data_IF_377634627849
#
_entry.id   IF_377634627849
#
_cell.length_a   1.000
_cell.length_b   1.000
_cell.length_c   1.000
_cell.angle_alpha   90.00
_cell.angle_beta   90.00
_cell.angle_gamma   90.00
#
_symmetry.space_group_name_H-M   'P 1'
#
loop_
_entity.id
_entity.type
_entity.pdbx_description
1 polymer ?
#
# COMPACT_ATOMS: atom_id res chain seq x y z
N UNK A 1 -17.17 -33.60 24.86
CA UNK A 1 -15.99 -33.60 23.83
C UNK A 1 -16.74 -32.43 22.49
N UNK A 2 -15.95 -31.63 23.01
CA UNK A 2 -16.75 -30.73 21.67
C UNK A 2 -15.54 -30.33 20.24
N UNK A 3 -16.15 -30.39 19.30
CA UNK A 3 -15.65 -30.69 17.56
C UNK A 3 -14.99 -28.93 17.41
N UNK A 4 -13.41 -29.01 17.17
CA UNK A 4 -12.36 -28.22 16.81
C UNK A 4 -12.99 -28.05 15.63
N UNK A 5 -13.73 -28.39 14.67
CA UNK A 5 -13.73 -28.00 13.36
C UNK A 5 -13.64 -26.91 13.40
N UNK A 6 -14.14 -25.91 14.02
CA UNK A 6 -14.86 -24.63 13.34
C UNK A 6 -13.90 -23.16 13.53
N UNK A 7 -12.22 -23.37 13.08
CA UNK A 7 -11.36 -22.66 13.41
C UNK A 7 -10.82 -22.44 11.90
N UNK A 8 -11.07 -23.12 10.48
CA UNK A 8 -10.46 -22.84 9.53
C UNK A 8 -10.49 -22.06 8.32
N UNK A 9 -11.80 -21.02 8.92
CA UNK A 9 -12.34 -19.82 8.04
C UNK A 9 -11.08 -18.95 7.94
N UNK A 10 -10.49 -18.46 8.46
CA UNK A 10 -9.36 -17.09 8.88
C UNK A 10 -8.29 -17.21 7.70
N UNK A 11 -8.10 -18.32 6.94
CA UNK A 11 -7.26 -18.08 5.98
C UNK A 11 -7.78 -18.44 4.31
N UNK A 12 -9.20 -18.51 4.21
CA UNK A 12 -9.56 -18.60 2.84
C UNK A 12 -9.14 -17.29 2.02
N UNK A 13 -7.69 -17.54 1.08
CA UNK A 13 -7.48 -16.44 0.42
C UNK A 13 -8.07 -16.67 -0.75
N UNK A 14 -8.99 -17.43 -0.93
CA UNK A 14 -10.11 -17.99 -2.48
C UNK A 14 -11.63 -16.85 -2.32
N UNK A 15 -11.78 -16.45 -1.11
CA UNK A 15 -12.93 -15.33 -0.75
C UNK A 15 -12.10 -13.82 -1.49
N UNK A 16 -10.71 -14.23 -1.52
CA UNK A 16 -10.65 -12.38 -2.21
C UNK A 16 -10.51 -12.14 -3.77
N UNK A 17 -11.14 -13.24 -4.56
CA UNK A 17 -10.83 -13.36 -6.05
C UNK A 17 -12.05 -13.20 -6.70
N UNK A 18 -13.46 -12.48 -5.86
CA UNK A 18 -14.19 -13.14 -6.67
C UNK A 18 -15.11 -11.78 -6.74
N UNK A 19 -14.43 -10.39 -6.25
CA UNK A 19 -15.53 -9.26 -6.22
C UNK A 19 -14.44 -8.04 -6.14
N UNK A 20 -13.40 -7.96 -6.39
CA UNK A 20 -12.04 -6.51 -6.45
C UNK A 20 -13.34 -5.43 -7.36
N UNK A 21 -14.27 -4.68 -6.72
CA UNK A 21 -15.28 -3.82 -7.89
C UNK A 21 -14.17 -2.18 -7.40
N UNK A 22 -13.48 -1.78 -8.18
CA UNK A 22 -12.91 -0.12 -7.77
C UNK A 22 -14.41 0.45 -8.01
N UNK A 23 -14.74 1.46 -7.36
CA UNK A 23 -16.35 2.53 -7.19
C UNK A 23 -15.30 3.64 -7.23
N UNK A 24 -15.63 4.79 -8.18
CA UNK A 24 -16.07 6.08 -7.72
C UNK A 24 -16.63 6.25 -6.77
N UNK A 25 -16.50 7.17 -6.09
CA UNK A 25 -17.48 7.78 -5.27
C UNK A 25 -18.25 8.82 -5.41
N UNK A 26 -19.27 9.44 -6.62
CA UNK A 26 -20.33 10.99 -6.88
C UNK A 26 -21.21 11.19 -6.28
N UNK A 27 -21.21 12.44 -5.66
CA UNK A 27 -22.72 13.09 -5.03
C UNK A 27 -21.44 13.65 -3.72
N UNK A 28 -22.58 13.87 -2.43
CA UNK A 28 -22.36 14.11 -1.05
C UNK A 28 -21.44 13.81 -0.39
N UNK A 29 -20.12 13.68 -0.01
CA UNK A 29 -19.16 13.20 0.84
C UNK A 29 -18.03 14.05 1.75
N UNK A 30 -18.06 13.45 3.03
CA UNK A 30 -17.31 14.36 3.87
C UNK A 30 -15.61 14.05 3.47
N UNK A 31 -15.22 13.05 2.61
CA UNK A 31 -13.88 13.20 2.53
C UNK A 31 -13.15 14.13 1.87
N UNK A 32 -11.91 14.56 2.14
CA UNK A 32 -10.91 15.91 1.90
C UNK A 32 -9.90 14.77 1.61
N UNK A 33 -9.41 15.40 0.27
CA UNK A 33 -8.00 15.20 -0.21
C UNK A 33 -7.26 16.00 -0.28
N UNK A 34 -5.92 15.59 -0.45
CA UNK A 34 -5.03 16.27 -0.70
C UNK A 34 -5.23 16.93 -2.11
N UNK A 35 -5.17 18.26 -2.41
CA UNK A 35 -5.10 19.42 -3.81
C UNK A 35 -4.28 18.27 -4.80
N UNK A 36 -5.66 17.94 -5.85
CA UNK A 36 -5.10 17.24 -7.04
C UNK A 36 -4.84 15.63 -7.03
N UNK A 37 -5.46 15.18 -5.80
CA UNK A 37 -5.24 13.77 -6.26
C UNK A 37 -6.82 13.39 -5.28
N UNK A 38 -7.08 12.07 -5.40
CA UNK A 38 -8.49 10.84 -5.54
C UNK A 38 -7.99 10.28 -3.88
N UNK A 39 -8.95 9.95 -3.23
CA UNK A 39 -8.48 9.01 -2.01
C UNK A 39 -8.93 7.59 -2.18
N UNK A 40 -7.92 6.67 -2.25
CA UNK A 40 -8.28 5.29 -1.85
C UNK A 40 -8.32 5.08 -0.44
N UNK A 41 -9.61 4.07 -0.79
CA UNK A 41 -10.19 3.40 0.07
C UNK A 41 -10.39 1.73 0.05
N UNK A 42 -9.39 0.96 1.12
CA UNK A 42 -9.94 -0.76 0.88
C UNK A 42 -10.69 -0.73 2.13
N UNK A 43 -11.68 -2.32 2.06
CA UNK A 43 -12.32 -2.83 3.59
C UNK A 43 -12.48 -1.89 4.13
N UNK A 44 -13.38 -1.07 3.98
CA UNK A 44 -13.50 0.12 4.56
C UNK A 44 -12.96 0.50 5.90
N UNK A 45 -11.95 1.21 5.22
CA UNK A 45 -10.68 1.78 6.01
C UNK A 45 -9.47 0.70 6.49
N UNK A 46 -9.76 -0.23 6.21
CA UNK A 46 -8.45 -1.35 6.53
C UNK A 46 -7.06 -0.81 6.12
N UNK A 47 -7.33 0.14 4.85
CA UNK A 47 -6.29 1.08 3.86
C UNK A 47 -7.22 2.39 3.75
N UNK A 48 -6.46 2.87 4.03
CA UNK A 48 -6.78 4.69 3.20
C UNK A 48 -5.60 5.67 2.63
N UNK A 49 -5.21 6.32 1.86
CA UNK A 49 -4.35 7.03 1.58
C UNK A 49 -4.76 7.94 -0.28
N UNK A 50 -4.22 8.88 -0.35
CA UNK A 50 -4.30 10.19 -1.44
C UNK A 50 -3.33 9.51 -2.18
N UNK A 51 -3.99 9.64 -3.67
CA UNK A 51 -2.99 9.36 -4.74
C UNK A 51 -3.82 10.62 -5.91
N UNK A 52 -2.29 10.44 -7.04
CA UNK A 52 -2.77 11.69 -7.86
C UNK A 52 -4.23 11.05 -8.60
N UNK A 53 -4.96 12.37 -9.05
CA UNK A 53 -6.48 12.35 -9.65
C UNK A 53 -6.15 11.56 -10.45
N UNK A 54 -5.04 11.95 -11.52
CA UNK A 54 -4.96 11.40 -13.15
C UNK A 54 -4.59 9.26 -13.42
N UNK A 55 -4.33 8.80 -12.33
CA UNK A 55 -3.85 7.78 -11.73
C UNK A 55 -4.86 6.69 -12.37
N UNK A 56 -4.65 5.94 -13.27
CA UNK A 56 -5.41 4.56 -13.73
C UNK A 56 -5.42 3.89 -11.99
N UNK A 57 -6.56 2.76 -11.69
CA UNK A 57 -6.31 1.89 -10.50
C UNK A 57 -6.90 0.61 -11.20
N UNK A 58 -6.32 -0.56 -11.03
CA UNK A 58 -7.01 -1.72 -11.44
C UNK A 58 -6.27 -2.60 -10.40
N UNK A 59 -7.25 -3.37 -10.51
CA UNK A 59 -7.25 -4.75 -9.31
C UNK A 59 -6.15 -5.77 -10.19
N UNK A 60 -5.73 -6.59 -9.04
CA UNK A 60 -4.87 -7.47 -9.26
C UNK A 60 -5.25 -8.26 -8.11
N UNK A 61 -4.84 -10.13 -8.92
CA UNK A 61 -5.40 -11.21 -7.55
C UNK A 61 -4.92 -10.74 -6.67
N UNK A 62 -3.43 -10.35 -5.86
CA UNK A 62 -2.65 -9.91 -4.74
C UNK A 62 -3.03 -8.18 -4.17
N UNK A 63 -3.05 -7.60 -5.04
CA UNK A 63 -2.97 -6.15 -4.83
C UNK A 63 -3.74 -5.45 -5.59
N UNK A 64 -3.66 -3.75 -5.62
CA UNK A 64 -4.31 -2.91 -6.14
C UNK A 64 -3.70 -1.90 -6.57
N UNK A 65 -3.11 -1.98 -7.89
CA UNK A 65 -2.35 -1.33 -8.90
C UNK A 65 -2.91 0.08 -9.16
N UNK A 66 -1.88 0.95 -9.29
CA UNK A 66 -2.13 2.42 -9.01
C UNK A 66 -0.88 3.12 -10.56
N UNK A 67 -1.41 3.17 -11.78
CA UNK A 67 -0.43 3.51 -12.88
C UNK A 67 -0.64 5.54 -12.70
N UNK A 68 0.81 6.05 -13.43
CA UNK A 68 0.66 7.05 -13.72
C UNK A 68 0.20 7.03 -15.50
N UNK A 69 0.58 6.48 -16.06
CA UNK A 69 -0.11 6.36 -16.91
C UNK A 69 -0.57 5.06 -17.83
N UNK A 70 -1.38 4.59 -18.71
CA UNK A 70 -1.89 3.10 -19.31
C UNK A 70 -0.99 2.73 -19.43
N UNK A 71 -1.21 1.34 -18.67
CA UNK A 71 0.50 0.20 -19.40
C UNK A 71 -0.03 -0.29 -20.95
N UNK A 72 1.36 -0.48 -20.95
CA UNK A 72 2.26 -0.53 -21.31
C UNK A 72 3.44 0.57 -21.38
N UNK A 73 2.95 2.22 -21.15
CA UNK A 73 3.22 3.21 -21.39
C UNK A 73 3.50 3.33 -20.05
N UNK A 74 3.38 3.03 -18.82
CA UNK A 74 3.41 3.76 -17.45
C UNK A 74 4.74 4.01 -17.10
N UNK A 75 5.88 5.08 -16.49
CA UNK A 75 6.69 5.42 -15.75
C UNK A 75 6.52 5.27 -14.66
N UNK A 76 5.34 4.49 -13.64
CA UNK A 76 5.35 4.17 -12.36
C UNK A 76 3.75 3.47 -12.25
N UNK A 77 4.35 2.61 -11.22
CA UNK A 77 3.61 1.49 -10.78
C UNK A 77 3.55 1.57 -9.19
N UNK A 78 2.62 2.13 -8.51
CA UNK A 78 2.38 1.84 -6.80
C UNK A 78 1.61 0.55 -6.74
N UNK A 79 1.95 -0.11 -5.91
CA UNK A 79 0.34 -1.38 -5.54
C UNK A 79 0.52 -1.29 -3.85
N UNK A 80 -0.73 -1.58 -3.94
CA UNK A 80 -0.73 -1.90 -2.69
C UNK A 80 -1.37 -3.28 -2.07
N UNK A 81 -1.20 -3.81 -0.94
CA UNK A 81 -1.70 -5.18 -0.17
C UNK A 81 -1.76 -4.50 0.82
N UNK A 82 -2.57 -5.35 1.47
CA UNK A 82 -2.75 -5.49 3.51
C UNK A 82 -3.46 -6.94 3.96
N UNK A 83 -3.02 -6.94 4.86
CA UNK A 83 -3.52 -8.33 5.65
C UNK A 83 -3.88 -7.95 7.01
N UNK A 84 -5.04 -8.80 7.56
CA UNK A 84 -5.35 -8.37 9.02
C UNK A 84 -4.49 -9.77 10.06
N UNK A 85 -3.94 -8.69 10.96
CA UNK A 85 -3.21 -9.16 11.80
C UNK A 85 -3.96 -9.27 13.43
N UNK A 86 -3.08 -10.56 13.85
CA UNK A 86 -3.98 -10.77 15.22
C UNK A 86 -3.62 -9.89 16.50
N UNK A 87 -4.08 -9.19 17.66
CA UNK A 87 -4.10 -7.67 17.92
C UNK A 87 -3.08 -8.62 19.29
N UNK A 88 -1.96 -8.49 19.04
CA UNK A 88 -0.76 -9.36 19.94
C UNK A 88 0.08 -8.09 19.80
N UNK A 89 1.29 -7.98 21.00
CA UNK A 89 2.24 -7.00 21.23
C UNK A 89 3.51 -7.61 20.03
N UNK A 90 3.09 -6.70 19.16
CA UNK A 90 4.42 -6.68 18.16
C UNK A 90 5.40 -5.88 18.16
N UNK A 91 6.01 -5.25 19.21
CA UNK A 91 7.02 -4.25 19.77
C UNK A 91 8.59 -5.38 19.94
N UNK A 92 8.40 -6.90 19.79
CA UNK A 92 9.72 -7.29 19.20
C UNK A 92 9.63 -7.49 17.71
N UNK A 93 9.26 -7.26 17.37
CA UNK A 93 9.16 -7.40 15.94
C UNK A 93 9.11 -6.29 14.91
N UNK A 94 9.96 -5.17 15.25
CA UNK A 94 9.93 -3.95 14.38
C UNK A 94 9.94 -4.02 12.79
N UNK A 95 9.55 -2.87 12.09
CA UNK A 95 8.97 -3.31 10.80
C UNK A 95 9.75 -3.24 10.26
N UNK A 96 10.86 -2.22 10.42
CA UNK A 96 12.54 -1.87 9.75
C UNK A 96 13.03 -3.26 9.72
N UNK A 97 13.05 -4.59 10.56
CA UNK A 97 13.75 -5.97 10.25
C UNK A 97 12.92 -6.26 9.40
N UNK A 98 11.07 -6.46 9.59
CA UNK A 98 10.49 -7.17 8.20
C UNK A 98 10.90 -6.21 6.94
N UNK A 99 10.94 -4.87 6.55
CA UNK A 99 11.22 -4.16 5.62
C UNK A 99 12.77 -4.68 4.82
N UNK A 100 14.13 -5.14 5.98
CA UNK A 100 15.32 -5.55 5.74
C UNK A 100 15.20 -6.94 4.72
N UNK A 101 14.54 -7.75 5.78
CA UNK A 101 13.74 -9.29 5.11
C UNK A 101 13.46 -9.36 3.79
N UNK A 102 12.25 -8.75 4.06
CA UNK A 102 11.23 -8.73 2.70
C UNK A 102 11.75 -8.43 1.00
N UNK A 103 13.39 -7.25 1.70
CA UNK A 103 14.13 -6.90 0.49
C UNK A 103 15.26 -7.85 0.32
N UNK A 104 15.46 -8.86 1.01
CA UNK A 104 16.58 -9.83 0.85
C UNK A 104 15.70 -10.79 -0.56
N UNK A 105 14.94 -11.29 -0.44
CA UNK A 105 14.01 -11.70 -1.46
C UNK A 105 13.66 -11.08 -3.25
N UNK A 106 14.10 -10.33 -2.50
CA UNK A 106 14.29 -9.65 -4.30
C UNK A 106 14.86 -10.50 -5.47
N UNK A 107 13.98 -11.01 -6.34
CA UNK A 107 14.87 -11.76 -7.40
C UNK A 107 15.18 -10.91 -8.45
N UNK A 108 14.68 -9.57 -8.24
CA UNK A 108 15.71 -8.61 -9.33
C UNK A 108 17.31 -8.57 -9.35
N UNK A 109 17.92 -7.97 -10.17
CA UNK A 109 19.32 -7.51 -10.20
C UNK A 109 19.41 -6.04 -9.41
N UNK A 110 19.60 -6.18 -8.28
CA UNK A 110 19.75 -5.16 -7.56
C UNK A 110 21.28 -4.52 -7.61
N UNK A 111 21.43 -3.45 -7.52
CA UNK A 111 22.71 -2.98 -7.55
C UNK A 111 22.79 -2.31 -6.47
N UNK A 112 22.11 -1.18 -5.39
CA UNK A 112 21.47 -1.24 -4.45
C UNK A 112 20.70 -1.05 -3.86
N UNK A 113 20.52 -0.97 -2.19
CA UNK A 113 19.79 -0.60 -1.32
C UNK A 113 20.13 0.31 -0.46
N UNK A 114 19.10 1.79 -0.05
CA UNK A 114 19.53 2.51 0.61
C UNK A 114 19.24 2.07 2.08
N UNK A 115 19.42 2.99 2.61
CA UNK A 115 18.88 2.65 4.22
C UNK A 115 17.23 2.62 5.11
N UNK A 116 16.95 2.09 6.02
CA UNK A 116 15.38 1.51 6.27
C UNK A 116 15.34 3.20 6.72
N UNK A 117 14.23 3.96 6.61
CA UNK A 117 13.55 5.36 6.52
C UNK A 117 12.33 4.61 7.73
N UNK A 118 12.18 5.26 9.01
CA UNK A 118 10.90 4.65 9.58
C UNK A 118 10.37 6.25 10.75
N UNK A 119 8.82 5.81 10.08
CA UNK A 119 8.31 7.08 10.61
C UNK A 119 7.03 6.48 11.69
N UNK A 120 6.97 7.11 12.99
CA UNK A 120 5.74 6.91 13.66
C UNK A 120 4.98 8.38 13.87
N UNK A 121 3.47 8.16 13.06
CA UNK A 121 2.62 8.69 13.75
C UNK A 121 1.62 8.27 15.22
N UNK A 122 0.87 9.22 15.19
CA UNK A 122 -0.17 8.76 16.24
C UNK A 122 -0.94 7.32 16.16
N UNK A 123 -0.42 6.42 16.87
CA UNK A 123 -0.66 4.37 16.40
C UNK A 123 -0.11 4.12 15.16
N UNK A 124 0.07 4.79 14.38
CA UNK A 124 0.89 3.99 13.00
C UNK A 124 2.25 4.30 13.11
N UNK A 125 3.12 2.75 12.68
CA UNK A 125 4.26 2.60 12.64
C UNK A 125 4.50 2.51 10.78
N UNK A 126 5.48 2.98 10.18
CA UNK A 126 5.85 3.03 8.87
C UNK A 126 7.60 2.51 8.93
N UNK A 127 7.90 2.03 8.42
CA UNK A 127 9.45 1.56 7.47
C UNK A 127 9.04 1.29 6.58
N UNK A 128 10.05 1.93 5.16
CA UNK A 128 10.30 1.43 4.16
C UNK A 128 11.67 2.06 3.79
N UNK A 129 12.08 1.28 2.57
CA UNK A 129 13.45 1.78 1.96
C UNK A 129 13.52 2.15 0.65
N UNK A 130 14.66 2.08 -0.34
CA UNK A 130 14.71 2.40 -1.17
C UNK A 130 15.95 1.62 -2.29
N UNK A 131 15.58 1.18 -3.40
CA UNK A 131 16.40 0.41 -4.23
C UNK A 131 16.59 0.90 -5.01
N UNK A 132 17.82 0.14 -5.55
CA UNK A 132 18.02 0.71 -7.54
C UNK A 132 18.16 -0.58 -8.21
N UNK A 133 17.97 -0.58 -9.14
CA UNK A 133 17.90 -2.07 -9.85
C UNK A 133 18.14 -1.43 -11.39
N UNK A 134 18.86 -2.26 -12.07
CA UNK A 134 18.65 -2.21 -13.65
C UNK A 134 17.32 -3.02 -14.52
N UNK A 135 16.45 -2.51 -14.96
CA UNK A 135 15.55 -3.70 -15.55
C UNK A 135 15.81 -4.70 -16.44
N UNK A 136 15.69 -5.37 -16.60
CA UNK A 136 15.97 -6.54 -17.23
C UNK A 136 15.23 -6.52 -18.75
N UNK A 137 14.26 -5.73 -18.85
CA UNK A 137 13.29 -5.80 -20.22
C UNK A 137 13.78 -4.72 -20.97
N UNK A 138 13.85 -3.43 -19.72
CA UNK A 138 13.72 -2.36 -20.75
C UNK A 138 15.82 -1.52 -20.78
N UNK A 139 16.07 -2.68 -20.31
CA UNK A 139 17.87 -2.13 -19.78
C UNK A 139 18.09 -0.70 -19.49
N UNK A 140 17.15 -0.43 -18.34
CA UNK A 140 17.17 1.06 -18.01
C UNK A 140 17.19 1.28 -16.58
N UNK A 141 17.50 2.24 -16.07
CA UNK A 141 17.89 2.49 -14.50
C UNK A 141 16.49 2.45 -13.98
N UNK A 142 15.97 1.56 -13.15
CA UNK A 142 14.59 1.79 -11.95
C UNK A 142 15.00 1.64 -10.60
N UNK A 143 14.28 2.74 -9.97
CA UNK A 143 13.97 2.36 -8.30
C UNK A 143 12.52 1.98 -8.01
N UNK A 144 13.08 1.00 -7.08
CA UNK A 144 11.77 0.42 -6.02
C UNK A 144 12.06 1.17 -5.28
N UNK A 145 10.52 1.19 -4.24
CA UNK A 145 10.66 1.19 -3.00
C UNK A 145 9.79 0.50 -2.27
N UNK A 146 9.62 -0.14 -1.28
CA UNK A 146 9.09 -1.53 0.08
C UNK A 146 9.13 -0.79 1.01
N UNK A 147 7.55 -0.58 1.56
CA UNK A 147 6.86 -0.02 2.41
C UNK A 147 5.93 -0.92 3.16
N UNK A 148 6.31 -0.71 4.90
CA UNK A 148 5.46 -1.66 5.59
C UNK A 148 4.95 -0.59 6.51
N UNK A 149 3.61 -0.82 7.13
CA UNK A 149 2.98 0.36 7.34
C UNK A 149 2.24 -1.01 8.41
N UNK A 150 2.07 -0.44 9.77
CA UNK A 150 1.22 -1.23 10.92
C UNK A 150 0.47 -0.45 12.35
N UNK A 151 -0.53 -0.98 12.42
CA UNK A 151 -1.58 0.06 12.81
C UNK A 151 -2.59 -1.35 13.31
N UNK A 152 -2.72 -1.28 14.49
CA UNK A 152 -3.43 -2.33 15.13
C UNK A 152 -3.94 -3.89 14.49
N UNK A 153 -4.63 -4.05 14.18
CA UNK A 153 -4.91 -5.06 13.25
C UNK A 153 -4.80 -5.39 11.84
N UNK A 154 -4.08 -4.30 11.40
CA UNK A 154 -3.52 -3.87 9.91
C UNK A 154 -2.17 -3.82 9.61
N UNK A 155 -1.75 -4.95 8.87
CA UNK A 155 -0.50 -4.27 8.04
C UNK A 155 -0.71 -4.30 6.67
N UNK A 156 -0.09 -3.01 6.04
CA UNK A 156 0.07 -3.07 4.74
C UNK A 156 1.40 -3.51 4.05
N UNK A 157 1.26 -3.67 2.59
CA UNK A 157 2.85 -3.67 2.01
C UNK A 157 2.51 -2.73 0.94
N UNK A 158 3.31 -1.52 0.61
CA UNK A 158 3.22 -0.56 -0.61
C UNK A 158 4.68 -0.49 -1.63
N UNK A 159 4.30 -0.70 -2.33
CA UNK A 159 5.76 -1.00 -3.40
C UNK A 159 5.30 0.10 -4.56
N UNK A 160 6.44 0.72 -4.82
CA UNK A 160 6.74 1.53 -5.83
C UNK A 160 7.40 1.49 -6.85
N UNK A 161 7.98 1.05 -7.98
CA UNK A 161 8.81 0.93 -9.11
C UNK A 161 8.19 2.15 -10.08
N UNK A 162 9.82 2.72 -10.25
CA UNK A 162 9.32 4.05 -11.33
C UNK A 162 10.76 3.69 -11.92
N UNK A 163 10.78 4.64 -13.34
CA UNK A 163 12.12 5.11 -13.78
C UNK A 163 13.03 5.94 -12.68
N UNK A 164 14.12 5.85 -13.14
CA UNK A 164 15.23 6.32 -12.02
C UNK A 164 15.44 8.03 -12.43
N UNK A 165 15.13 8.45 -13.81
CA UNK A 165 14.88 10.23 -14.03
C UNK A 165 13.78 10.85 -13.58
N UNK A 166 12.81 10.29 -13.49
CA UNK A 166 11.45 10.56 -13.10
C UNK A 166 11.49 10.72 -11.13
N UNK A 167 12.92 9.81 -10.87
CA UNK A 167 13.12 9.87 -9.29
C UNK A 167 12.44 11.17 -8.48
N UNK A 168 12.35 12.37 -9.04
CA UNK A 168 12.00 13.63 -8.07
C UNK A 168 10.57 14.13 -8.06
N UNK A 169 10.08 13.38 -8.93
CA UNK A 169 8.24 13.52 -10.30
C UNK A 169 7.87 12.60 -8.82
N UNK A 170 7.83 11.68 -8.54
CA UNK A 170 7.87 10.41 -7.88
C UNK A 170 8.09 10.01 -6.30
N UNK A 171 9.18 10.40 -6.42
CA UNK A 171 9.46 11.11 -4.59
C UNK A 171 7.76 11.99 -4.05
N UNK A 172 7.48 12.96 -4.79
CA UNK A 172 6.63 13.69 -4.59
C UNK A 172 5.14 13.09 -4.26
N UNK A 173 5.22 12.29 -5.08
CA UNK A 173 3.90 11.03 -4.86
C UNK A 173 4.12 10.22 -3.80
N UNK A 174 4.91 9.83 -3.41
CA UNK A 174 5.02 8.86 -2.64
C UNK A 174 5.06 9.45 -1.17
N UNK A 175 5.58 10.98 -0.91
CA UNK A 175 5.03 11.40 0.38
C UNK A 175 4.06 11.57 0.21
N UNK A 176 2.85 12.37 -0.59
CA UNK A 176 1.99 12.36 -0.64
C UNK A 176 0.69 11.06 0.15
N UNK A 177 1.41 10.05 -0.34
CA UNK A 177 0.97 8.43 0.15
C UNK A 177 1.20 8.21 1.30
N UNK A 178 2.46 8.51 1.78
CA UNK A 178 2.93 8.30 3.12
C UNK A 178 1.99 8.96 3.69
N UNK A 179 1.97 10.51 3.89
CA UNK A 179 1.54 11.39 4.82
C UNK A 179 -0.01 11.36 4.91
N UNK A 180 -0.64 10.71 3.87
CA UNK A 180 -2.40 11.01 3.70
C UNK A 180 -2.45 9.27 4.51
N UNK A 181 -1.27 8.43 4.30
CA UNK A 181 -1.64 6.38 4.93
C UNK A 181 -2.26 6.64 6.04
N UNK A 182 -3.75 6.22 6.58
CA UNK A 182 -4.25 5.86 7.66
C UNK A 182 -4.54 4.31 7.31
N UNK A 183 -4.23 3.28 8.07
CA UNK A 183 -4.59 2.40 8.70
C UNK A 183 -5.52 1.83 9.88
N UNK A 184 -6.87 0.47 9.36
CA UNK A 184 -7.23 0.20 10.44
C UNK A 184 -8.12 1.55 10.74
N UNK A 185 -8.86 2.77 10.08
CA UNK A 185 -9.78 3.42 10.52
C UNK A 185 -11.50 3.00 10.03
N UNK A 186 -12.09 2.44 10.99
CA UNK A 186 -13.15 2.23 11.23
C UNK A 186 -14.19 3.14 9.90
N UNK A 187 -14.34 2.52 8.88
CA UNK A 187 -15.29 3.81 8.02
C UNK A 187 -16.92 2.95 8.18
N UNK A 188 -17.73 3.34 8.83
CA UNK A 188 -19.62 3.14 9.00
C UNK A 188 -20.08 3.24 7.39
N UNK A 189 -19.50 4.24 6.31
CA UNK A 189 -19.72 4.14 5.25
C UNK A 189 -18.87 4.65 4.61
N UNK A 190 -17.98 3.75 3.52
CA UNK A 190 -17.04 4.36 2.63
C UNK A 190 -17.30 5.59 1.40
N UNK A 191 -18.77 5.22 1.22
CA UNK A 191 -19.34 6.48 -0.07
C UNK A 191 -19.79 7.75 0.53
N UNK A 192 -19.85 7.75 1.71
CA UNK A 192 -20.24 9.11 2.56
C UNK A 192 -18.94 9.69 2.74
N UNK A 193 -18.07 8.74 3.81
CA UNK A 193 -16.88 9.46 4.33
C UNK A 193 -16.33 9.35 5.71
N UNK A 194 -16.08 9.66 6.66
CA UNK A 194 -15.53 9.72 7.81
C UNK A 194 -16.87 10.67 8.91
N UNK A 195 -17.01 10.35 9.40
CA UNK A 195 -18.26 11.24 10.31
C UNK A 195 -17.68 12.27 10.70
N UNK A 196 -18.03 13.65 10.54
CA UNK A 196 -17.42 15.01 10.97
C UNK A 196 -18.22 14.70 12.56
N UNK A 197 -16.43 14.79 13.38
CA UNK A 197 -16.97 15.71 14.47
C UNK A 197 -17.45 16.63 15.16
#
# INVERSE_FOLDING_TARGET
>A
MKDWKEKDDYWNFDHWNEKRQCFEVQGKHTWSATPGCKIFVADRGAVRFDYPRRWIVRGDPDSIKFYDKEPPRDDCVLAVSYLRIPPIDWTGLPLSRLVLEATKGDGRKMEAWGDVVETRKIDLEIAWRQGRYIDAKENRPALTRLCLGRRRRVQSLLTMDFWEEHAKRFSRVWNIVLDSLQLDEPIENPFVGPRVM
#
